data_IF_648795350964
#
_entry.id   IF_648795350964
#
_cell.length_a   1.000
_cell.length_b   1.000
_cell.length_c   1.000
_cell.angle_alpha   90.00
_cell.angle_beta   90.00
_cell.angle_gamma   90.00
#
_symmetry.space_group_name_H-M   'P 1'
#
loop_
_entity.id
_entity.type
_entity.pdbx_description
1 polymer ?
#
# COMPACT_ATOMS: atom_id res chain seq x y z
N UNK A 1 -24.98 -11.50 9.36
CA UNK A 1 -24.03 -10.23 10.23
C UNK A 1 -23.98 -8.67 9.52
N UNK A 2 -24.91 -7.93 10.26
CA UNK A 2 -24.87 -6.60 9.88
C UNK A 2 -23.79 -5.68 10.02
N UNK A 3 -22.88 -4.49 9.74
CA UNK A 3 -21.71 -4.06 9.88
C UNK A 3 -22.19 -3.00 9.74
N UNK A 4 -22.31 -1.71 10.51
CA UNK A 4 -22.72 -0.03 10.42
C UNK A 4 -21.45 0.51 9.73
N UNK A 5 -21.74 1.12 8.91
CA UNK A 5 -20.64 2.00 8.40
C UNK A 5 -21.17 3.21 8.08
N UNK A 6 -20.51 4.41 8.17
CA UNK A 6 -20.70 6.06 8.08
C UNK A 6 -19.68 6.45 7.24
N UNK A 7 -20.62 7.48 6.32
CA UNK A 7 -19.71 8.39 5.19
C UNK A 7 -19.33 9.59 6.52
N UNK A 8 -18.06 9.77 6.19
CA UNK A 8 -17.15 11.18 6.99
C UNK A 8 -17.60 12.33 6.20
N UNK A 9 -17.44 12.19 4.54
CA UNK A 9 -18.00 13.37 3.46
C UNK A 9 -19.14 13.03 2.88
N UNK A 10 -19.94 14.06 2.00
CA UNK A 10 -20.69 13.64 1.06
C UNK A 10 -20.40 13.23 -0.05
N UNK A 11 -19.17 13.58 -0.56
CA UNK A 11 -18.85 12.57 -1.74
C UNK A 11 -18.37 11.44 -1.52
N UNK A 12 -18.09 10.63 0.27
CA UNK A 12 -17.37 9.52 0.17
C UNK A 12 -18.23 8.67 -0.87
N UNK A 13 -17.93 7.03 -1.07
CA UNK A 13 -18.77 5.92 -1.73
C UNK A 13 -18.57 5.17 -0.97
N UNK A 14 -19.67 4.84 -0.32
CA UNK A 14 -19.63 3.00 0.19
C UNK A 14 -19.34 1.87 -0.44
N UNK A 15 -18.99 1.28 0.54
CA UNK A 15 -17.84 -0.03 0.08
C UNK A 15 -18.60 -0.92 -0.60
N UNK A 16 -18.67 -1.63 -1.73
CA UNK A 16 -19.29 -2.57 -2.58
C UNK A 16 -18.49 -3.93 -2.44
N UNK A 17 -19.09 -4.82 -2.95
CA UNK A 17 -19.27 -6.07 -3.40
C UNK A 17 -19.47 -6.09 -4.89
N UNK A 18 -18.53 -7.04 -5.93
CA UNK A 18 -18.82 -6.88 -7.39
C UNK A 18 -19.89 -8.39 -7.47
N UNK A 19 -19.89 -9.53 -6.63
CA UNK A 19 -20.52 -10.32 -6.29
C UNK A 19 -20.98 -10.43 -4.85
N UNK A 20 -22.07 -11.15 -4.96
CA UNK A 20 -22.43 -11.64 -3.22
C UNK A 20 -21.45 -12.28 -2.40
N UNK A 21 -20.99 -13.25 -2.76
CA UNK A 21 -19.59 -13.65 -2.37
C UNK A 21 -18.77 -13.60 -2.48
N UNK A 22 -18.12 -12.20 -2.99
CA UNK A 22 -17.00 -12.11 -2.53
C UNK A 22 -16.54 -11.78 -1.26
N UNK A 23 -15.04 -12.02 -1.06
CA UNK A 23 -14.46 -11.66 -0.06
C UNK A 23 -14.23 -10.40 0.76
N UNK A 24 -13.85 -9.93 -0.32
CA UNK A 24 -13.96 -7.83 0.03
C UNK A 24 -14.88 -7.16 -0.56
N UNK A 25 -15.11 -6.00 0.41
CA UNK A 25 -15.53 -4.87 -0.53
C UNK A 25 -14.42 -3.92 -1.03
N UNK A 26 -14.91 -3.88 -2.27
CA UNK A 26 -14.66 -2.59 -2.76
C UNK A 26 -14.34 -1.08 -1.66
N UNK A 27 -13.31 -0.66 -1.49
CA UNK A 27 -13.01 1.11 -1.05
C UNK A 27 -12.50 1.81 -2.23
N UNK A 28 -12.97 3.17 -1.99
CA UNK A 28 -12.45 4.09 -3.04
C UNK A 28 -12.26 5.57 -2.35
N UNK A 29 -11.30 5.72 -3.15
CA UNK A 29 -10.25 6.98 -2.98
C UNK A 29 -11.94 8.49 -3.32
N UNK A 30 -11.72 9.14 -1.92
CA UNK A 30 -12.32 10.39 -1.61
C UNK A 30 -11.65 11.32 -1.85
N UNK A 31 -10.55 11.74 -2.23
CA UNK A 31 -9.80 12.16 -2.97
C UNK A 31 -8.79 12.29 -4.43
N UNK A 32 -8.47 13.14 -5.07
CA UNK A 32 -7.72 13.26 -5.80
C UNK A 32 -6.25 13.36 -5.44
N UNK A 33 -5.53 12.26 -6.20
CA UNK A 33 -4.09 11.99 -5.38
C UNK A 33 -2.82 12.07 -6.94
N UNK A 34 -2.09 12.42 -6.16
CA UNK A 34 -0.70 11.85 -7.11
C UNK A 34 0.27 11.65 -6.45
N UNK A 35 1.25 10.27 -6.43
CA UNK A 35 2.13 9.82 -6.05
C UNK A 35 3.42 9.61 -7.04
N UNK A 36 4.20 10.59 -6.73
CA UNK A 36 5.95 10.84 -7.34
C UNK A 36 6.40 9.19 -6.92
N UNK A 37 7.56 9.06 -7.76
CA UNK A 37 8.45 7.53 -7.86
C UNK A 37 8.51 7.33 -6.15
N UNK A 38 8.29 5.90 -5.80
CA UNK A 38 8.81 6.20 -4.10
C UNK A 38 7.98 6.56 -3.03
N UNK A 39 6.95 7.64 -3.75
CA UNK A 39 6.28 7.98 -2.73
C UNK A 39 5.37 7.48 -1.47
N UNK A 40 5.47 7.17 -0.70
CA UNK A 40 3.97 6.59 -0.19
C UNK A 40 2.89 7.61 0.63
N UNK A 41 1.76 7.53 0.60
CA UNK A 41 0.70 8.44 1.20
C UNK A 41 -0.03 7.60 1.23
N UNK A 42 -0.99 8.04 2.62
CA UNK A 42 -2.52 7.33 2.60
C UNK A 42 -3.28 8.23 1.94
N UNK A 43 -4.57 7.56 1.51
CA UNK A 43 -5.80 8.08 0.88
C UNK A 43 -7.06 7.77 1.21
N UNK A 44 -7.42 8.79 1.85
CA UNK A 44 -8.50 8.96 2.21
C UNK A 44 -9.60 8.33 1.75
N UNK A 45 -10.71 7.35 2.52
CA UNK A 45 -11.71 6.86 2.06
C UNK A 45 -12.96 7.47 1.94
N UNK A 46 -12.94 8.52 3.59
CA UNK A 46 -13.84 8.83 4.42
C UNK A 46 -15.08 7.56 4.92
N UNK A 47 -14.68 6.71 4.84
CA UNK A 47 -15.46 5.35 5.72
C UNK A 47 -15.04 5.43 7.01
N UNK A 48 -16.15 5.16 8.00
CA UNK A 48 -15.69 4.91 9.11
C UNK A 48 -16.59 3.73 8.93
N UNK A 49 -16.04 2.51 10.08
CA UNK A 49 -16.53 1.37 10.22
C UNK A 49 -17.27 1.00 11.88
N UNK A 50 -18.04 0.64 12.54
CA UNK A 50 -18.72 0.10 13.52
C UNK A 50 -18.58 -1.68 13.70
N UNK A 51 -17.09 -1.99 13.86
CA UNK A 51 -16.90 -3.41 14.02
C UNK A 51 -17.31 -3.74 15.47
N UNK A 52 -18.36 -5.08 15.41
CA UNK A 52 -18.48 -5.86 16.64
C UNK A 52 -16.79 -6.18 17.26
N UNK A 53 -16.72 -6.27 18.44
CA UNK A 53 -15.86 -7.20 19.17
C UNK A 53 -15.64 -8.40 18.86
N UNK A 54 -14.42 -9.08 19.12
CA UNK A 54 -13.84 -9.91 18.27
C UNK A 54 -13.82 -10.26 16.70
N UNK A 55 -14.08 -9.18 16.11
CA UNK A 55 -13.86 -9.03 14.65
C UNK A 55 -12.88 -7.58 14.23
N UNK A 56 -12.04 -7.71 13.12
CA UNK A 56 -11.39 -7.03 12.62
C UNK A 56 -11.68 -6.61 11.18
N UNK A 57 -11.15 -5.61 10.75
CA UNK A 57 -11.21 -5.84 9.52
C UNK A 57 -9.60 -5.47 8.12
N UNK A 58 -9.56 -5.81 7.17
CA UNK A 58 -7.83 -5.45 6.62
C UNK A 58 -8.29 -4.91 5.42
N UNK A 59 -7.65 -3.85 5.72
CA UNK A 59 -7.39 -3.00 4.15
C UNK A 59 -6.74 -4.20 3.18
N UNK A 60 -6.80 -4.24 2.07
CA UNK A 60 -5.82 -5.39 1.44
C UNK A 60 -5.64 -4.90 -0.21
N UNK A 61 -4.73 -5.20 -0.83
CA UNK A 61 -4.28 -5.02 -2.25
C UNK A 61 -5.44 -5.61 -3.10
N UNK A 62 -6.10 -4.94 -3.96
CA UNK A 62 -6.82 -5.41 -5.19
C UNK A 62 -6.04 -5.94 -6.51
N UNK A 63 -6.25 -7.32 -6.43
CA UNK A 63 -5.20 -8.42 -7.64
C UNK A 63 -4.94 -7.38 -9.11
N UNK A 64 -6.46 -6.92 -9.07
CA UNK A 64 -6.51 -6.43 -10.83
C UNK A 64 -4.96 -4.93 -10.66
N UNK A 65 -5.27 -4.30 -9.56
CA UNK A 65 -4.64 -3.25 -9.65
C UNK A 65 -3.01 -3.33 -9.61
N UNK A 66 -2.94 -4.26 -8.57
CA UNK A 66 -1.57 -4.81 -8.19
C UNK A 66 -0.71 -5.24 -9.51
N UNK A 67 -1.58 -6.38 -10.25
CA UNK A 67 -0.82 -6.84 -11.33
C UNK A 67 -0.88 -5.87 -12.66
N UNK A 68 -1.44 -5.06 -13.00
CA UNK A 68 -1.41 -4.05 -14.37
C UNK A 68 -0.83 -2.46 -13.96
N UNK A 69 -0.57 -2.25 -12.52
CA UNK A 69 0.32 -0.66 -12.67
C UNK A 69 1.20 -0.96 -11.56
N UNK A 70 1.87 0.64 -11.26
CA UNK A 70 3.11 0.39 -10.24
C UNK A 70 2.54 0.84 -8.58
N UNK A 71 0.86 1.32 -8.84
CA UNK A 71 0.65 0.94 -7.41
C UNK A 71 0.27 -0.12 -6.23
N UNK A 72 1.26 -0.21 -5.01
CA UNK A 72 1.37 -0.67 -4.27
C UNK A 72 0.13 -0.31 -3.13
N UNK A 73 -0.10 -1.02 -2.38
CA UNK A 73 -1.52 -0.50 -1.35
C UNK A 73 -1.00 -1.95 -0.08
N UNK A 74 -0.71 -0.63 1.04
CA UNK A 74 0.01 -2.40 1.98
C UNK A 74 -1.15 -2.41 3.06
N UNK A 75 -0.98 -3.43 3.48
CA UNK A 75 -1.84 -4.10 4.72
C UNK A 75 -2.14 -2.85 5.50
N UNK A 76 -3.44 -2.91 5.95
CA UNK A 76 -3.95 -2.09 7.07
C UNK A 76 -4.91 -2.91 7.65
N UNK A 77 -4.78 -2.58 9.07
CA UNK A 77 -5.93 -3.50 9.93
C UNK A 77 -6.43 -2.08 11.09
N UNK A 78 -7.88 -2.58 10.84
CA UNK A 78 -9.08 -1.87 11.52
C UNK A 78 -9.84 -2.55 12.37
N UNK A 79 -9.65 -1.77 13.55
CA UNK A 79 -9.66 -2.54 15.21
C UNK A 79 -11.42 -2.19 15.40
N UNK A 80 -11.86 -3.01 15.68
CA UNK A 80 -13.54 -3.58 16.50
C UNK A 80 -13.63 -1.65 17.04
N UNK A 81 -12.86 -0.90 17.78
CA UNK A 81 -12.66 -0.17 18.71
C UNK A 81 -12.64 1.58 17.77
N UNK A 82 -12.44 1.24 17.01
CA UNK A 82 -11.53 1.78 15.78
C UNK A 82 -13.10 2.91 15.35
N UNK A 83 -12.93 4.16 15.08
CA UNK A 83 -14.39 4.86 14.73
C UNK A 83 -13.99 6.46 13.71
N UNK A 84 -12.46 6.20 13.25
CA UNK A 84 -12.22 7.40 12.36
C UNK A 84 -12.08 7.17 10.90
N UNK A 85 -12.17 7.67 9.77
CA UNK A 85 -11.84 7.27 8.45
C UNK A 85 -10.77 6.07 8.19
N UNK A 86 -10.88 5.27 7.47
CA UNK A 86 -10.38 4.75 6.93
C UNK A 86 -9.36 5.12 5.98
N UNK A 87 -8.30 5.24 5.82
CA UNK A 87 -7.05 5.59 4.83
C UNK A 87 -5.86 4.46 4.59
N UNK A 88 -6.02 4.83 2.99
CA UNK A 88 -5.51 3.31 2.43
C UNK A 88 -3.82 3.34 2.27
N UNK A 89 -3.04 3.54 2.57
CA UNK A 89 -1.37 3.23 2.43
C UNK A 89 -1.13 2.84 0.92
N UNK A 90 -0.96 3.76 -0.02
CA UNK A 90 -0.49 3.40 -1.17
C UNK A 90 0.87 3.85 -1.10
N UNK A 91 1.68 3.20 -2.07
CA UNK A 91 2.88 3.60 -2.72
C UNK A 91 3.36 3.08 -3.99
N UNK A 92 3.71 4.35 -4.68
CA UNK A 92 4.11 3.97 -6.48
C UNK A 92 5.82 3.45 -6.27
N UNK A 93 5.89 2.34 -6.51
CA UNK A 93 6.65 0.97 -6.70
C UNK A 93 7.19 0.96 -8.08
N UNK A 94 7.21 1.93 -9.15
CA UNK A 94 7.36 2.09 -10.12
C UNK A 94 8.99 1.58 -10.50
N UNK A 95 9.54 0.20 -10.84
CA UNK A 95 10.86 0.51 -10.71
C UNK A 95 11.65 0.68 -11.77
N UNK A 96 11.57 1.77 -12.62
CA UNK A 96 12.29 2.52 -14.03
C UNK A 96 12.79 3.54 -13.41
N UNK A 97 12.50 3.73 -12.46
CA UNK A 97 13.10 4.89 -11.95
C UNK A 97 13.92 5.47 -10.81
N UNK A 98 14.69 3.89 -10.25
CA UNK A 98 15.06 3.65 -9.06
C UNK A 98 17.04 3.83 -9.52
N UNK A 99 17.23 3.69 -11.24
CA UNK A 99 18.54 3.93 -11.07
C UNK A 99 18.79 5.42 -11.96
N UNK A 100 17.85 6.74 -11.92
CA UNK A 100 17.94 8.02 -12.20
C UNK A 100 17.50 9.41 -11.00
N UNK A 101 16.94 8.48 -10.00
CA UNK A 101 16.54 9.35 -8.75
C UNK A 101 17.53 10.17 -8.25
N UNK A 102 18.66 10.24 -8.48
CA UNK A 102 19.95 10.99 -8.31
C UNK A 102 21.19 11.01 -9.03
N UNK A 103 20.90 12.29 -9.99
CA UNK A 103 21.48 12.79 -11.29
C UNK A 103 23.19 12.24 -11.06
N UNK A 104 23.51 12.74 -9.75
CA UNK A 104 24.35 12.44 -9.04
C UNK A 104 25.32 11.32 -8.62
N UNK A 105 24.15 10.18 -8.27
CA UNK A 105 24.57 9.01 -8.35
C UNK A 105 25.13 8.40 -9.83
N UNK A 106 24.24 8.81 -10.42
CA UNK A 106 24.49 8.14 -11.70
C UNK A 106 25.48 8.63 -12.31
N UNK A 107 26.20 9.88 -12.06
CA UNK A 107 27.40 10.82 -12.93
C UNK A 107 28.66 10.00 -11.99
N UNK A 108 28.50 9.58 -10.72
CA UNK A 108 29.41 9.25 -9.91
C UNK A 108 29.47 7.82 -10.79
N UNK A 109 28.62 6.83 -10.76
CA UNK A 109 28.75 5.39 -11.53
C UNK A 109 28.82 5.69 -12.77
N UNK A 110 29.46 6.29 -13.31
CA UNK A 110 29.31 6.56 -14.81
C UNK A 110 30.52 6.87 -15.10
N UNK A 111 31.93 7.50 -13.84
CA UNK A 111 32.57 8.03 -13.97
C UNK A 111 32.58 9.45 -14.67
N UNK A 112 31.58 10.48 -14.94
CA UNK A 112 31.23 11.36 -15.43
C UNK A 112 31.49 12.79 -14.18
N UNK A 113 31.63 12.69 -13.34
CA UNK A 113 31.87 13.66 -12.07
C UNK A 113 32.91 14.50 -12.57
N UNK A 114 33.75 15.11 -13.15
CA UNK A 114 34.29 15.99 -13.33
C UNK A 114 33.82 17.48 -14.20
N UNK A 115 34.25 18.45 -13.79
CA UNK A 115 33.55 20.09 -14.01
C UNK A 115 33.85 20.08 -16.17
N UNK A 116 34.20 19.18 -16.47
CA UNK A 116 34.37 19.48 -18.26
C UNK A 116 33.35 19.00 -18.45
N UNK A 117 32.08 17.79 -17.90
CA UNK A 117 30.95 17.81 -19.18
C UNK A 117 30.02 17.74 -18.67
N UNK A 118 29.38 19.48 -18.38
CA UNK A 118 28.66 19.70 -18.07
C UNK A 118 27.27 19.27 -19.25
N UNK A 119 27.39 19.47 -20.42
CA UNK A 119 26.31 19.06 -21.07
C UNK A 119 25.88 18.05 -20.82
N UNK A 120 26.78 16.55 -21.11
CA UNK A 120 26.12 14.91 -20.36
C UNK A 120 25.72 15.51 -18.96
N UNK A 121 26.46 15.98 -17.98
CA UNK A 121 25.17 15.95 -16.83
C UNK A 121 23.86 17.01 -17.12
N UNK A 122 23.33 17.91 -17.77
CA UNK A 122 22.56 18.50 -18.56
C UNK A 122 21.49 17.49 -19.54
N UNK A 123 22.15 17.09 -19.85
CA UNK A 123 21.44 15.75 -20.69
C UNK A 123 20.93 14.91 -19.61
N UNK A 124 21.89 14.45 -18.59
CA UNK A 124 21.02 13.15 -17.73
C UNK A 124 19.88 13.68 -16.86
N UNK A 125 20.36 14.87 -16.58
CA UNK A 125 19.32 15.75 -15.89
C UNK A 125 18.20 15.67 -16.35
N UNK A 126 17.85 16.28 -17.64
CA UNK A 126 16.66 16.53 -18.44
C UNK A 126 15.81 15.69 -18.87
N UNK A 127 16.68 13.85 -18.98
CA UNK A 127 16.36 12.81 -19.15
C UNK A 127 15.94 11.88 -17.63
N UNK A 128 16.19 12.50 -16.61
CA UNK A 128 15.92 12.17 -15.26
C UNK A 128 14.57 12.98 -14.90
N UNK A 129 14.60 14.06 -15.45
CA UNK A 129 13.35 15.03 -15.17
C UNK A 129 12.06 14.59 -15.83
N UNK A 130 12.53 14.24 -17.27
CA UNK A 130 11.39 13.47 -18.24
C UNK A 130 10.89 11.73 -17.53
N UNK A 131 11.57 11.40 -16.97
CA UNK A 131 11.66 10.11 -16.31
C UNK A 131 10.44 10.39 -14.95
N UNK A 132 11.06 11.14 -13.97
CA UNK A 132 10.25 11.42 -13.10
C UNK A 132 8.44 11.80 -13.41
N UNK A 133 8.75 12.71 -14.07
CA UNK A 133 7.65 13.06 -14.78
C UNK A 133 6.47 11.59 -15.20
N UNK A 134 7.16 11.12 -16.02
CA UNK A 134 6.14 10.19 -16.17
C UNK A 134 6.22 8.52 -15.95
N UNK A 135 6.85 8.51 -14.15
CA UNK A 135 6.72 8.09 -13.39
C UNK A 135 5.73 8.23 -12.16
N UNK A 136 4.84 9.41 -12.62
CA UNK A 136 3.76 9.82 -11.40
C UNK A 136 2.35 8.71 -11.45
N UNK A 137 2.16 8.37 -10.55
CA UNK A 137 0.83 7.74 -10.28
C UNK A 137 -0.38 8.56 -9.85
N UNK A 138 -1.47 8.96 -10.50
CA UNK A 138 -2.70 9.36 -10.63
C UNK A 138 -3.71 8.50 -9.88
N UNK A 139 -4.35 9.19 -8.72
CA UNK A 139 -5.52 8.59 -8.11
C UNK A 139 -6.59 9.39 -8.29
N UNK A 140 -7.96 9.21 -8.79
CA UNK A 140 -9.10 9.86 -8.92
C UNK A 140 -10.14 9.63 -7.84
N UNK A 141 -11.00 10.83 -7.79
CA UNK A 141 -11.85 10.34 -6.59
C UNK A 141 -12.80 9.01 -7.01
N UNK A 142 -13.08 8.02 -6.41
CA UNK A 142 -13.90 7.63 -7.09
C UNK A 142 -13.49 6.22 -7.77
N UNK A 143 -12.27 5.81 -7.77
CA UNK A 143 -11.39 5.12 -8.10
C UNK A 143 -11.21 3.91 -6.90
N UNK A 144 -11.47 2.53 -7.94
CA UNK A 144 -11.41 1.08 -6.26
C UNK A 144 -10.06 0.75 -6.49
N UNK A 145 -9.50 1.60 -5.28
CA UNK A 145 -8.31 1.74 -4.87
C UNK A 145 -7.68 0.75 -3.91
N UNK A 146 -8.32 0.03 -3.04
CA UNK A 146 -7.89 -1.22 -2.25
C UNK A 146 -9.30 -2.29 -2.34
N UNK A 147 -9.12 -3.36 -1.38
CA UNK A 147 -10.53 -4.12 -0.92
C UNK A 147 -10.46 -4.34 0.84
N UNK A 148 -11.72 -3.96 1.68
CA UNK A 148 -11.52 -4.46 2.82
C UNK A 148 -12.48 -5.42 3.31
N UNK A 149 -11.34 -6.32 3.63
CA UNK A 149 -11.40 -8.15 4.02
C UNK A 149 -12.14 -8.28 5.91
N UNK A 150 -13.66 -8.26 5.86
CA UNK A 150 -14.07 -8.64 7.40
C UNK A 150 -13.72 -10.06 7.85
N UNK A 151 -12.32 -9.92 9.12
CA UNK A 151 -12.12 -10.91 9.88
C UNK A 151 -12.60 -11.52 11.18
N UNK A 152 -13.03 -12.56 11.64
CA UNK A 152 -13.93 -13.14 12.68
C UNK A 152 -12.09 -12.98 13.58
N UNK A 153 -11.61 -12.51 14.79
CA UNK A 153 -10.42 -13.05 15.56
C UNK A 153 -10.49 -13.62 16.48
N UNK A 154 -9.56 -14.93 16.77
CA UNK A 154 -9.71 -15.26 17.95
C UNK A 154 -9.49 -15.07 18.99
N UNK A 155 -10.24 -15.03 20.82
CA UNK A 155 -9.52 -14.69 21.84
C UNK A 155 -8.35 -15.40 22.10
N UNK A 156 -7.50 -14.51 22.55
CA UNK A 156 -6.31 -15.34 22.65
C UNK A 156 -5.57 -14.38 23.63
N UNK A 157 -5.39 -14.65 25.08
CA UNK A 157 -4.38 -14.27 26.11
C UNK A 157 -2.79 -14.87 25.72
N UNK A 158 -1.87 -13.61 25.34
CA UNK A 158 -0.39 -14.44 25.38
C UNK A 158 0.11 -14.28 27.08
N UNK A 159 0.58 -15.61 27.86
CA UNK A 159 1.20 -15.65 28.83
C UNK A 159 2.46 -16.02 28.32
N UNK A 160 3.50 -15.32 29.16
CA UNK A 160 4.89 -15.81 29.41
C UNK A 160 5.21 -17.56 29.88
N UNK A 161 5.80 -17.80 28.92
CA UNK A 161 6.57 -19.60 29.96
C UNK A 161 7.42 -19.32 29.50
N UNK A 162 8.80 -19.78 30.38
CA UNK A 162 10.29 -19.90 30.49
C UNK A 162 10.48 -20.83 29.33
N UNK A 163 9.63 -21.55 28.71
CA UNK A 163 10.01 -22.81 28.03
C UNK A 163 9.24 -23.03 26.95
N UNK A 164 9.48 -23.31 25.90
CA UNK A 164 8.21 -23.94 24.49
C UNK A 164 8.35 -25.14 24.50
N UNK A 165 7.42 -26.06 24.14
CA UNK A 165 7.22 -27.10 23.55
C UNK A 165 7.94 -27.61 22.38
N UNK A 166 8.83 -28.61 22.11
CA UNK A 166 10.24 -28.70 21.59
C UNK A 166 8.68 -29.19 20.29
N UNK A 167 8.90 -28.96 18.97
CA UNK A 167 8.49 -29.16 17.29
C UNK A 167 9.21 -30.00 16.75
N UNK A 168 9.11 -30.14 15.70
CA UNK A 168 9.90 -31.20 14.57
C UNK A 168 10.46 -29.96 13.26
N UNK A 169 9.64 -28.62 13.44
CA UNK A 169 10.36 -27.80 13.16
C UNK A 169 11.12 -27.00 13.76
N UNK A 170 11.05 -27.01 15.51
CA UNK A 170 12.30 -26.43 16.06
C UNK A 170 12.19 -24.39 15.71
N UNK A 171 13.12 -24.11 15.98
CA UNK A 171 13.88 -23.08 15.54
C UNK A 171 14.14 -22.46 13.81
N UNK A 172 13.59 -23.83 13.12
CA UNK A 172 13.60 -23.51 11.70
C UNK A 172 12.27 -22.40 10.71
N UNK A 173 13.51 -21.65 10.25
CA UNK A 173 12.64 -20.48 10.04
C UNK A 173 13.76 -19.99 8.42
N UNK A 174 12.76 -18.93 7.72
CA UNK A 174 14.04 -18.44 6.99
C UNK A 174 14.67 -18.97 5.50
N UNK A 175 13.42 -20.15 5.67
CA UNK A 175 13.91 -21.42 3.90
C UNK A 175 14.53 -22.62 4.74
N UNK A 176 14.88 -22.71 5.95
CA UNK A 176 15.54 -23.64 6.29
C UNK A 176 15.24 -25.41 5.85
N UNK A 177 14.01 -25.57 5.23
CA UNK A 177 12.97 -26.53 4.49
C UNK A 177 13.88 -26.71 3.85
N UNK A 178 14.96 -25.98 2.84
CA UNK A 178 15.87 -26.22 1.47
C UNK A 178 14.90 -25.77 0.16
N UNK A 179 14.90 -25.82 -0.33
CA UNK A 179 14.67 -25.32 -2.00
C UNK A 179 14.15 -26.87 -2.87
#
# INVERSE_FOLDING_TARGET
MKINFKKLSDTAIAPTKGHYNDAGFDLYADEDATLAYGETKAIATNIALELPDGYMADVRPRSGLTSKTALRVHYGTVDAGYRGGIGIICENASAENARYSDAYSVAAALGVATSKDSDKIDNLLEKSNEYNEKSVIGIKRGDKIAQLVIQKIPDVQLVEADELNDTERGAGGFGSTGK
#
